data_IF_811611439292
#
_entry.id   IF_811611439292
#
_cell.length_a   1.000
_cell.length_b   1.000
_cell.length_c   1.000
_cell.angle_alpha   90.00
_cell.angle_beta   90.00
_cell.angle_gamma   90.00
#
_symmetry.space_group_name_H-M   'P 1'
#
loop_
_entity.id
_entity.type
_entity.pdbx_description
1 polymer ?
#
# COMPACT_ATOMS: atom_id res chain seq x y z
N UNK A 1 -16.23 -8.64 -13.90
CA UNK A 1 -15.66 -7.84 -14.60
C UNK A 1 -14.47 -8.48 -15.41
N UNK A 2 -14.62 -8.18 -16.90
CA UNK A 2 -14.12 -9.07 -18.18
C UNK A 2 -12.67 -8.05 -18.21
N UNK A 3 -12.57 -7.09 -18.00
CA UNK A 3 -10.99 -6.41 -18.79
C UNK A 3 -10.02 -5.36 -17.75
N UNK A 4 -10.66 -5.02 -16.55
CA UNK A 4 -9.82 -4.66 -15.46
C UNK A 4 -10.08 -3.31 -15.17
N UNK A 5 -10.99 -2.51 -16.27
CA UNK A 5 -11.04 -1.26 -16.05
C UNK A 5 -11.70 -0.82 -14.52
N UNK A 6 -12.54 -1.68 -13.95
CA UNK A 6 -12.65 -1.08 -12.39
C UNK A 6 -12.64 -1.72 -11.59
N UNK A 7 -12.39 -1.80 -10.45
CA UNK A 7 -12.54 -2.72 -9.05
C UNK A 7 -13.45 -3.34 -8.72
N UNK A 8 -14.68 -2.56 -8.36
CA UNK A 8 -15.81 -3.03 -7.92
C UNK A 8 -17.10 -2.56 -9.01
N UNK A 9 -17.98 -3.13 -8.75
CA UNK A 9 -19.18 -2.44 -9.28
C UNK A 9 -20.76 -2.55 -7.99
N UNK A 10 -21.12 -1.36 -7.57
CA UNK A 10 -21.98 -1.70 -6.22
C UNK A 10 -23.37 -0.68 -7.32
N UNK A 11 -24.17 -0.49 -6.16
CA UNK A 11 -25.97 0.12 -6.77
C UNK A 11 -25.56 1.43 -6.32
N UNK A 12 -26.18 2.45 -6.89
CA UNK A 12 -25.77 3.73 -7.04
C UNK A 12 -25.87 4.71 -5.32
N UNK A 13 -26.31 4.12 -4.64
CA UNK A 13 -26.70 4.72 -3.40
C UNK A 13 -25.47 4.03 -2.28
N UNK A 14 -24.55 2.82 -2.78
CA UNK A 14 -23.58 2.80 -2.13
C UNK A 14 -22.89 3.05 -2.58
N UNK A 15 -22.20 3.65 -3.41
CA UNK A 15 -21.20 4.23 -4.42
C UNK A 15 -20.21 5.14 -3.34
N UNK A 16 -20.99 5.99 -2.48
CA UNK A 16 -20.17 6.65 -1.67
C UNK A 16 -19.52 6.00 -0.98
N UNK A 17 -20.55 5.57 0.47
CA UNK A 17 -19.61 4.41 1.06
C UNK A 17 -18.80 3.63 0.92
N UNK A 18 -19.14 2.97 -0.36
CA UNK A 18 -17.98 2.01 -0.91
C UNK A 18 -16.69 2.62 -1.06
N UNK A 19 -16.76 3.48 -2.07
CA UNK A 19 -15.59 4.41 -2.48
C UNK A 19 -15.21 5.12 -1.00
N UNK A 20 -15.46 5.85 0.12
CA UNK A 20 -14.86 6.14 1.23
C UNK A 20 -14.31 5.30 1.86
N UNK A 21 -14.60 4.07 2.32
CA UNK A 21 -14.65 3.15 2.79
C UNK A 21 -12.99 2.30 2.40
N UNK A 22 -12.53 2.06 1.36
CA UNK A 22 -11.75 1.74 0.59
C UNK A 22 -10.65 2.66 0.80
N UNK A 23 -10.86 4.04 0.86
CA UNK A 23 -10.24 5.11 0.65
C UNK A 23 -9.60 5.24 2.12
N UNK A 24 -10.31 5.09 3.22
CA UNK A 24 -10.25 4.96 4.73
C UNK A 24 -8.89 4.21 5.01
N UNK A 25 -9.61 2.63 4.32
CA UNK A 25 -8.62 1.54 4.49
C UNK A 25 -7.33 2.15 3.98
N UNK A 26 -6.82 2.74 2.99
CA UNK A 26 -5.86 3.03 2.40
C UNK A 26 -5.12 4.32 2.92
N UNK A 27 -5.67 4.95 3.74
CA UNK A 27 -5.21 6.19 4.37
C UNK A 27 -4.91 5.20 6.31
N UNK A 28 -5.46 4.63 6.01
CA UNK A 28 -4.71 3.66 7.44
C UNK A 28 -3.94 3.16 7.84
N UNK A 29 -3.02 2.84 6.36
CA UNK A 29 -1.72 2.29 6.14
C UNK A 29 -0.72 3.63 6.28
N UNK A 30 0.88 2.84 6.31
CA UNK A 30 2.08 3.85 6.20
C UNK A 30 1.83 4.15 4.90
N UNK A 31 2.12 5.95 4.49
CA UNK A 31 2.12 7.12 3.76
C UNK A 31 2.83 6.66 2.90
N UNK A 32 4.27 6.44 3.39
CA UNK A 32 5.78 6.02 2.80
C UNK A 32 5.31 4.73 2.03
N UNK A 33 5.21 3.65 2.59
CA UNK A 33 4.89 2.44 1.66
C UNK A 33 3.75 2.43 0.59
N UNK A 34 2.55 2.87 0.77
CA UNK A 34 1.80 2.94 0.14
C UNK A 34 2.05 3.81 -1.05
N UNK A 35 2.86 4.93 -1.14
CA UNK A 35 3.48 5.80 -2.36
C UNK A 35 4.53 4.68 -2.44
N UNK A 36 5.23 4.24 -1.98
CA UNK A 36 6.38 3.42 -2.96
C UNK A 36 5.75 2.32 -3.47
N UNK A 37 4.98 1.60 -2.79
CA UNK A 37 4.26 0.82 -4.05
C UNK A 37 3.49 1.24 -5.22
N UNK A 38 2.74 2.19 -4.99
CA UNK A 38 2.41 3.06 -6.13
C UNK A 38 3.21 3.06 -6.92
N UNK A 39 4.44 3.54 -6.91
CA UNK A 39 5.76 3.67 -7.97
C UNK A 39 6.20 2.41 -7.52
N UNK A 40 6.61 1.60 -7.05
CA UNK A 40 6.49 0.21 -7.91
C UNK A 40 5.71 -0.19 -9.43
N UNK A 41 4.59 -0.73 -8.85
CA UNK A 41 3.58 -0.77 -10.23
C UNK A 41 3.44 0.01 -10.75
N UNK A 42 3.44 1.65 -11.17
CA UNK A 42 3.79 2.09 -12.31
C UNK A 42 4.89 2.08 -12.85
N UNK A 43 5.88 1.98 -12.07
CA UNK A 43 7.44 1.68 -13.12
C UNK A 43 7.51 0.52 -13.66
N UNK A 44 7.45 -0.71 -12.35
CA UNK A 44 7.52 -2.07 -12.74
C UNK A 44 6.47 -2.48 -14.09
N UNK A 45 5.35 -1.56 -14.63
CA UNK A 45 4.48 -1.55 -15.68
C UNK A 45 5.04 -1.51 -17.49
N UNK A 46 6.56 -0.63 -16.47
CA UNK A 46 7.41 0.12 -18.20
C UNK A 46 8.40 -0.38 -18.10
N UNK A 47 8.80 -1.32 -17.58
CA UNK A 47 10.10 -1.90 -17.22
C UNK A 47 10.05 -3.98 -17.84
N UNK A 48 11.35 -4.38 -18.34
CA UNK A 48 11.48 -5.99 -17.62
C UNK A 48 11.18 -6.31 -16.30
N UNK A 49 11.15 -7.06 -16.21
CA UNK A 49 10.89 -8.16 -15.06
C UNK A 49 11.95 -8.11 -14.22
N UNK A 50 13.40 -8.15 -14.64
CA UNK A 50 14.17 -7.75 -13.96
C UNK A 50 14.57 -6.82 -13.48
N UNK A 51 14.05 -5.46 -14.06
CA UNK A 51 14.38 -4.40 -13.72
C UNK A 51 13.39 -3.67 -13.09
N UNK A 52 12.02 -4.21 -13.11
CA UNK A 52 10.94 -3.81 -12.26
C UNK A 52 10.97 -5.09 -10.87
N UNK A 53 11.52 -6.07 -10.53
CA UNK A 53 12.44 -6.85 -9.07
C UNK A 53 13.20 -5.89 -8.52
N UNK A 54 14.45 -5.72 -9.47
CA UNK A 54 15.60 -4.85 -8.50
C UNK A 54 15.17 -3.55 -7.82
N UNK A 55 13.58 -2.86 -8.68
CA UNK A 55 13.10 -1.47 -8.52
C UNK A 55 12.75 -2.12 -7.49
N UNK A 56 11.55 -2.90 -6.87
CA UNK A 56 10.68 -3.27 -6.06
C UNK A 56 12.03 -3.35 -4.55
N UNK A 57 13.06 -3.98 -4.96
CA UNK A 57 13.73 -4.46 -3.63
C UNK A 57 14.40 -3.39 -2.97
N UNK A 58 14.77 -2.06 -4.16
CA UNK A 58 15.39 -1.29 -3.66
C UNK A 58 14.41 -0.17 -2.94
N UNK A 59 13.05 0.70 -3.29
CA UNK A 59 11.64 0.37 -2.68
C UNK A 59 11.26 -0.48 -1.42
N UNK A 60 11.48 -1.67 -1.27
CA UNK A 60 11.57 -2.31 -0.08
C UNK A 60 12.60 -1.53 1.40
N UNK A 61 13.99 -1.92 0.92
CA UNK A 61 14.86 -1.37 1.54
C UNK A 61 14.34 0.00 1.97
N UNK A 62 13.73 0.97 1.29
CA UNK A 62 13.83 2.30 1.74
C UNK A 62 12.83 1.91 2.69
N UNK A 63 11.55 1.17 2.43
CA UNK A 63 10.04 1.38 3.63
C UNK A 63 11.10 0.40 4.60
N UNK A 64 11.95 -0.55 4.50
CA UNK A 64 12.14 -0.96 5.96
C UNK A 64 13.72 0.04 6.98
N UNK A 65 13.39 1.05 6.36
CA UNK A 65 14.01 2.21 7.24
C UNK A 65 13.80 2.98 7.69
N UNK A 66 12.21 2.78 7.74
CA UNK A 66 11.07 3.33 8.21
C UNK A 66 11.03 3.43 9.97
N UNK A 67 10.58 4.58 10.46
CA UNK A 67 9.95 4.25 11.75
C UNK A 67 8.23 3.25 11.93
N UNK A 68 7.88 3.67 11.12
CA UNK A 68 6.84 3.06 10.79
C UNK A 68 7.02 1.40 10.91
N UNK A 69 7.88 0.88 9.70
CA UNK A 69 8.43 -0.67 9.38
C UNK A 69 8.90 -1.11 10.86
N UNK A 70 9.64 -0.28 11.59
CA UNK A 70 10.13 -0.98 12.76
C UNK A 70 8.82 -0.85 14.03
N UNK A 71 8.21 -0.29 14.04
CA UNK A 71 7.31 0.24 15.14
C UNK A 71 6.01 -1.05 14.77
N UNK A 72 5.71 -1.27 13.13
CA UNK A 72 4.45 -2.55 12.99
C UNK A 72 5.34 -3.43 13.00
N UNK A 73 6.39 -4.01 12.89
CA UNK A 73 6.92 -5.12 13.11
C UNK A 73 7.34 -5.60 14.60
N UNK A 74 7.37 -4.65 14.77
CA UNK A 74 8.08 -4.74 16.71
C UNK A 74 6.52 -4.77 17.56
N UNK A 75 5.07 -4.66 17.11
CA UNK A 75 4.02 -4.74 17.74
C UNK A 75 3.51 -5.60 17.10
N UNK A 76 3.82 -6.52 16.17
CA UNK A 76 3.23 -7.72 15.42
C UNK A 76 4.23 -8.69 15.70
N UNK A 77 5.16 -8.70 16.42
CA UNK A 77 6.53 -9.71 16.77
C UNK A 77 5.81 -9.62 18.52
N UNK A 78 5.44 -9.02 19.21
CA UNK A 78 5.00 -9.01 20.19
C UNK A 78 3.72 -9.24 20.02
N UNK A 79 2.85 -8.89 19.34
CA UNK A 79 1.35 -9.29 19.14
C UNK A 79 0.66 -8.25 20.38
N UNK A 80 1.39 -7.05 20.02
CA UNK A 80 0.73 -5.95 20.65
C UNK A 80 0.04 -5.52 19.98
N UNK A 81 -1.15 -3.87 20.58
CA UNK A 81 -1.52 -3.30 19.80
C UNK A 81 -1.15 -2.08 19.31
N UNK A 82 -0.94 -2.47 17.66
CA UNK A 82 -0.33 -1.18 17.07
C UNK A 82 -0.91 0.41 17.33
N UNK A 83 -0.22 1.30 17.54
CA UNK A 83 -0.77 2.40 18.08
C UNK A 83 -0.86 3.33 16.49
N UNK A 84 -0.75 2.82 15.28
CA UNK A 84 -0.90 3.99 13.77
C UNK A 84 0.48 4.00 13.71
N UNK A 85 0.29 4.45 12.27
CA UNK A 85 1.59 4.65 11.36
C UNK A 85 1.71 6.24 11.71
N UNK A 86 2.78 6.88 11.68
CA UNK A 86 3.49 8.08 11.94
C UNK A 86 3.79 8.68 10.69
N UNK A 87 4.23 7.92 9.66
CA UNK A 87 4.50 8.70 8.35
C UNK A 87 6.11 8.88 7.86
N UNK A 88 6.71 8.11 8.99
CA UNK A 88 8.38 8.31 8.68
C UNK A 88 9.20 7.56 8.44
#
# INVERSE_FOLDING_TARGET
>A
MLIGLVNQVVAHQELMPTALALATAIASQAQIAVRASKQCIRRGMQTDISTATTYEALAFGVCCGTEDQYDAMNAFVKKEKFSGFKNR
#
